data_IF_282352449542
#
_entry.id   IF_282352449542
#
_cell.length_a   1.000
_cell.length_b   1.000
_cell.length_c   1.000
_cell.angle_alpha   90.00
_cell.angle_beta   90.00
_cell.angle_gamma   90.00
#
_symmetry.space_group_name_H-M   'P 1'
#
loop_
_entity.id
_entity.type
_entity.pdbx_description
1 polymer ?
#
# COMPACT_ATOMS: atom_id res chain seq x y z
N UNK A 1 -56.35 -57.47 -25.67
CA UNK A 1 -56.05 -57.34 -24.36
C UNK A 1 -55.78 -56.20 -23.89
N UNK A 2 -56.59 -55.44 -23.10
CA UNK A 2 -56.53 -53.91 -22.53
C UNK A 2 -54.87 -54.12 -21.73
N UNK A 3 -54.08 -53.58 -22.42
CA UNK A 3 -52.38 -53.14 -21.20
C UNK A 3 -53.24 -52.42 -20.08
N UNK A 4 -53.56 -53.37 -18.87
CA UNK A 4 -53.56 -52.63 -17.46
C UNK A 4 -52.53 -51.59 -17.04
N UNK A 5 -53.17 -50.54 -17.31
CA UNK A 5 -52.05 -49.08 -16.95
C UNK A 5 -51.62 -49.30 -15.39
N UNK A 6 -50.16 -49.14 -15.29
CA UNK A 6 -49.77 -49.29 -14.08
C UNK A 6 -50.40 -47.82 -12.96
N UNK A 7 -50.74 -48.21 -12.20
CA UNK A 7 -50.85 -47.09 -11.21
C UNK A 7 -49.75 -45.81 -10.64
N UNK A 8 -50.11 -44.50 -10.84
CA UNK A 8 -49.43 -43.77 -10.49
C UNK A 8 -48.41 -43.89 -9.34
N UNK A 9 -49.11 -44.56 -8.30
CA UNK A 9 -48.59 -44.88 -7.08
C UNK A 9 -47.78 -46.17 -7.18
N UNK A 10 -47.54 -46.98 -7.99
CA UNK A 10 -46.47 -47.83 -8.20
C UNK A 10 -45.40 -47.64 -9.45
N UNK A 11 -45.98 -46.63 -10.21
CA UNK A 11 -45.20 -46.01 -11.14
C UNK A 11 -43.68 -44.95 -10.99
N UNK A 12 -44.39 -44.13 -9.86
CA UNK A 12 -43.59 -43.22 -9.45
C UNK A 12 -42.33 -43.80 -8.40
N UNK A 13 -42.64 -44.40 -7.62
CA UNK A 13 -41.88 -45.24 -6.88
C UNK A 13 -40.54 -46.07 -7.32
N UNK A 14 -41.06 -46.67 -8.83
CA UNK A 14 -39.98 -47.21 -9.54
C UNK A 14 -39.24 -46.52 -10.15
N UNK A 15 -39.74 -46.12 -11.00
CA UNK A 15 -39.23 -44.44 -11.38
C UNK A 15 -37.86 -43.84 -10.73
N UNK A 16 -38.52 -43.38 -9.32
CA UNK A 16 -37.87 -42.68 -8.51
C UNK A 16 -36.35 -43.46 -8.09
N UNK A 17 -36.93 -44.58 -8.00
CA UNK A 17 -35.61 -46.15 -7.59
C UNK A 17 -35.11 -46.43 -8.84
N UNK A 18 -35.65 -46.38 -9.43
CA UNK A 18 -34.45 -46.31 -10.94
C UNK A 18 -33.62 -45.24 -11.37
N UNK A 19 -34.30 -43.99 -11.10
CA UNK A 19 -33.33 -42.85 -11.22
C UNK A 19 -32.71 -42.88 -10.03
N UNK A 20 -32.88 -43.29 -8.92
CA UNK A 20 -31.56 -43.35 -7.73
C UNK A 20 -30.39 -44.21 -7.93
N UNK A 21 -30.98 -45.84 -8.71
CA UNK A 21 -29.98 -46.34 -8.75
C UNK A 21 -28.96 -45.88 -9.72
N UNK A 22 -29.87 -45.02 -10.96
CA UNK A 22 -28.26 -44.39 -12.08
C UNK A 22 -27.90 -43.22 -11.23
N UNK A 23 -28.18 -42.68 -10.64
CA UNK A 23 -27.34 -41.48 -10.04
C UNK A 23 -26.85 -41.90 -8.98
N UNK A 24 -26.83 -42.86 -8.07
CA UNK A 24 -26.01 -43.43 -7.45
C UNK A 24 -24.90 -43.97 -7.86
N UNK A 25 -24.66 -45.05 -8.83
CA UNK A 25 -24.23 -45.71 -9.71
C UNK A 25 -23.50 -44.81 -10.26
N UNK A 26 -23.77 -43.51 -10.80
CA UNK A 26 -23.11 -42.56 -11.80
C UNK A 26 -22.36 -42.01 -10.72
N UNK A 27 -22.70 -41.53 -9.36
CA UNK A 27 -22.01 -41.11 -8.29
C UNK A 27 -20.56 -41.65 -8.03
N UNK A 28 -21.01 -43.30 -7.31
CA UNK A 28 -19.92 -44.33 -7.57
C UNK A 28 -18.95 -43.61 -8.11
N UNK A 29 -18.89 -44.15 -9.90
CA UNK A 29 -18.33 -44.10 -10.76
C UNK A 29 -17.81 -43.20 -10.95
N UNK A 30 -18.22 -42.11 -10.84
CA UNK A 30 -17.45 -40.39 -10.59
C UNK A 30 -16.19 -40.70 -9.49
N UNK A 31 -16.74 -41.43 -8.30
CA UNK A 31 -15.97 -40.91 -6.95
C UNK A 31 -14.77 -42.05 -7.27
N UNK A 32 -14.92 -43.66 -7.51
CA UNK A 32 -14.18 -44.90 -6.67
C UNK A 32 -13.78 -44.78 -8.35
N UNK A 33 -13.93 -45.03 -9.39
CA UNK A 33 -13.48 -45.37 -10.64
C UNK A 33 -12.52 -44.14 -11.45
N UNK A 34 -12.88 -43.08 -11.52
CA UNK A 34 -12.83 -41.95 -12.26
C UNK A 34 -11.88 -40.87 -11.42
N UNK A 35 -12.43 -40.37 -10.03
CA UNK A 35 -12.05 -39.32 -9.25
C UNK A 35 -9.85 -39.42 -9.77
N UNK A 36 -9.76 -40.61 -9.02
CA UNK A 36 -8.48 -40.68 -8.95
C UNK A 36 -7.59 -40.39 -10.46
N UNK A 37 -8.34 -40.77 -11.75
CA UNK A 37 -7.95 -40.22 -13.35
C UNK A 37 -8.11 -38.98 -13.59
N UNK A 38 -9.21 -37.84 -12.43
CA UNK A 38 -9.42 -36.83 -12.99
C UNK A 38 -8.08 -35.87 -12.14
N UNK A 39 -7.86 -36.64 -11.21
CA UNK A 39 -7.16 -35.87 -10.14
C UNK A 39 -5.78 -36.01 -10.76
N UNK A 40 -5.37 -37.49 -11.30
CA UNK A 40 -3.59 -37.32 -11.59
C UNK A 40 -3.82 -36.64 -13.40
N UNK A 41 -4.57 -36.65 -13.99
CA UNK A 41 -4.85 -35.58 -15.13
C UNK A 41 -4.35 -33.70 -14.88
N UNK A 42 -5.17 -33.67 -13.53
CA UNK A 42 -4.87 -31.88 -12.62
C UNK A 42 -3.61 -32.12 -12.88
N UNK A 43 -3.04 -33.00 -12.17
CA UNK A 43 -1.42 -32.91 -11.49
C UNK A 43 -0.96 -32.63 -12.75
N UNK A 44 -1.17 -33.93 -13.90
CA UNK A 44 0.03 -33.69 -14.82
C UNK A 44 -0.39 -32.05 -15.44
N UNK A 45 -1.61 -31.56 -15.42
CA UNK A 45 -1.85 -30.38 -16.08
C UNK A 45 -0.50 -29.31 -15.48
N UNK A 46 -0.48 -29.55 -14.36
CA UNK A 46 -0.43 -28.58 -12.90
C UNK A 46 1.35 -28.70 -13.26
N UNK A 47 1.47 -29.91 -13.06
CA UNK A 47 3.13 -29.87 -13.68
C UNK A 47 4.00 -29.40 -15.31
N UNK A 48 2.91 -29.83 -16.54
CA UNK A 48 3.04 -28.90 -17.75
C UNK A 48 2.85 -27.13 -17.21
N UNK A 49 2.35 -26.60 -16.52
CA UNK A 49 2.55 -25.28 -16.61
C UNK A 49 3.48 -24.63 -15.22
N UNK A 50 3.70 -25.79 -14.60
CA UNK A 50 5.16 -25.20 -13.86
C UNK A 50 6.13 -25.46 -15.06
N UNK A 51 6.83 -26.29 -15.89
CA UNK A 51 7.18 -26.50 -17.02
C UNK A 51 7.60 -25.02 -17.39
N UNK A 52 6.37 -24.74 -18.26
CA UNK A 52 5.95 -23.56 -18.58
C UNK A 52 6.25 -22.17 -18.07
N UNK A 53 5.66 -21.63 -16.73
CA UNK A 53 6.45 -20.78 -16.33
C UNK A 53 7.44 -20.68 -15.64
N UNK A 54 8.28 -21.74 -15.44
CA UNK A 54 10.05 -21.88 -15.00
C UNK A 54 10.23 -22.60 -16.63
N UNK A 55 11.19 -21.82 -16.84
CA UNK A 55 11.90 -22.34 -17.75
C UNK A 55 13.00 -23.19 -17.44
N UNK A 56 13.43 -24.00 -17.98
CA UNK A 56 14.68 -24.93 -17.25
C UNK A 56 14.77 -24.94 -15.89
N UNK A 57 13.53 -25.43 -15.01
CA UNK A 57 13.96 -25.45 -13.75
C UNK A 57 14.50 -26.48 -13.46
N UNK A 58 14.88 -27.15 -12.44
CA UNK A 58 16.06 -28.04 -11.97
C UNK A 58 15.17 -29.08 -11.33
N UNK A 59 13.88 -28.46 -10.48
CA UNK A 59 13.21 -29.70 -9.43
C UNK A 59 12.54 -29.01 -8.99
N UNK A 60 11.14 -29.41 -8.55
CA UNK A 60 10.05 -28.59 -8.11
C UNK A 60 9.69 -30.12 -7.17
N UNK A 61 8.55 -29.67 -6.33
CA UNK A 61 8.46 -30.44 -4.88
C UNK A 61 7.02 -29.88 -4.41
N UNK A 62 5.95 -30.90 -4.04
CA UNK A 62 4.73 -30.30 -3.59
C UNK A 62 5.12 -30.33 -2.29
N UNK A 63 4.33 -28.97 -1.22
CA UNK A 63 5.20 -28.81 0.16
C UNK A 63 3.76 -28.63 0.66
N UNK A 64 2.97 -28.26 -0.12
CA UNK A 64 1.27 -27.95 0.77
C UNK A 64 0.14 -29.11 -0.37
N UNK A 65 -0.96 -29.70 0.68
CA UNK A 65 -2.06 -29.96 -0.33
C UNK A 65 -2.94 -30.47 0.56
N UNK A 66 -4.06 -29.53 0.62
CA UNK A 66 -5.26 -29.27 1.28
C UNK A 66 -5.99 -30.49 1.83
N UNK A 67 -6.25 -30.65 2.78
CA UNK A 67 -6.20 -32.15 3.34
C UNK A 67 -5.75 -33.31 3.40
N UNK A 68 -4.62 -33.39 3.22
CA UNK A 68 -3.02 -34.24 2.98
C UNK A 68 -2.63 -33.64 4.53
N UNK A 69 -2.37 -34.31 5.36
CA UNK A 69 -1.57 -34.48 6.01
C UNK A 69 0.20 -34.97 5.79
N UNK A 70 -0.52 -35.88 4.88
CA UNK A 70 1.23 -36.51 4.81
C UNK A 70 2.20 -35.53 3.91
N UNK A 71 1.45 -34.67 2.99
CA UNK A 71 2.74 -33.68 2.54
C UNK A 71 2.68 -32.92 3.51
N UNK A 72 4.38 -32.84 4.01
CA UNK A 72 5.11 -31.88 4.88
C UNK A 72 5.80 -31.01 3.95
N UNK A 73 6.38 -30.16 4.36
CA UNK A 73 7.49 -28.99 3.78
C UNK A 73 8.80 -29.51 4.37
N UNK A 74 9.68 -30.35 3.58
CA UNK A 74 11.08 -30.77 4.20
C UNK A 74 11.88 -29.70 4.57
N UNK A 75 11.73 -28.60 3.75
CA UNK A 75 12.85 -27.60 4.17
C UNK A 75 11.87 -25.72 4.71
N UNK A 76 11.31 -26.20 5.26
CA UNK A 76 10.47 -25.10 5.98
C UNK A 76 11.31 -23.65 6.40
N UNK A 77 10.69 -22.51 6.20
CA UNK A 77 11.77 -21.12 6.49
C UNK A 77 11.87 -20.95 7.90
N UNK A 78 10.52 -21.26 8.87
CA UNK A 78 10.49 -21.08 10.35
C UNK A 78 9.59 -22.61 10.81
N UNK A 79 10.30 -22.85 12.12
CA UNK A 79 9.79 -24.01 12.74
C UNK A 79 8.08 -24.31 12.95
N UNK A 80 7.65 -23.21 12.88
CA UNK A 80 5.99 -23.22 12.41
C UNK A 80 5.69 -22.44 11.28
N UNK A 81 5.58 -22.92 10.47
CA UNK A 81 4.85 -22.15 9.31
C UNK A 81 3.22 -21.68 8.79
N UNK A 82 3.22 -20.32 8.83
CA UNK A 82 2.43 -19.47 8.53
C UNK A 82 0.95 -20.94 7.96
N UNK A 83 -0.15 -20.64 8.35
CA UNK A 83 -1.24 -21.42 7.78
C UNK A 83 -1.15 -21.03 6.34
N UNK A 84 -1.88 -21.87 5.13
CA UNK A 84 -2.03 -21.59 4.24
C UNK A 84 -3.89 -21.05 4.29
N UNK A 85 -3.76 -19.81 2.78
CA UNK A 85 -4.92 -19.12 3.11
C UNK A 85 -6.42 -20.58 2.73
N UNK A 86 -7.35 -20.39 2.91
CA UNK A 86 -8.09 -21.72 2.95
C UNK A 86 -8.60 -21.34 0.76
N UNK A 87 -8.17 -20.58 0.23
CA UNK A 87 -7.90 -20.57 -1.04
C UNK A 87 -7.43 -21.23 -2.15
N UNK A 88 -6.08 -22.04 -1.43
CA UNK A 88 -4.84 -22.29 -1.59
C UNK A 88 -5.23 -23.80 -1.55
N UNK A 89 -4.98 -24.72 -2.48
CA UNK A 89 -5.34 -26.19 -2.93
C UNK A 89 -4.32 -26.99 -2.87
N UNK A 90 -3.52 -26.49 -3.02
CA UNK A 90 -1.73 -26.85 -3.34
C UNK A 90 -0.80 -25.77 -3.16
N UNK A 91 0.54 -26.51 -2.95
CA UNK A 91 1.90 -25.56 -2.77
C UNK A 91 2.66 -26.25 -3.51
N UNK A 92 3.62 -25.99 -4.75
CA UNK A 92 5.11 -26.39 -5.02
C UNK A 92 5.80 -25.68 -4.70
N UNK A 93 6.74 -26.24 -4.44
CA UNK A 93 8.00 -25.11 -4.09
C UNK A 93 9.10 -25.76 -5.62
N UNK A 94 9.54 -24.77 -6.61
CA UNK A 94 10.41 -25.09 -7.53
C UNK A 94 11.45 -24.76 -7.42
N UNK A 95 12.58 -25.34 -7.66
CA UNK A 95 13.70 -24.84 -7.84
C UNK A 95 14.19 -24.68 -8.82
N UNK A 96 14.62 -22.84 -9.71
CA UNK A 96 14.99 -22.82 -10.79
C UNK A 96 17.15 -23.13 -10.98
N UNK A 97 16.93 -22.91 -12.31
CA UNK A 97 18.28 -23.47 -12.72
C UNK A 97 19.67 -22.70 -12.05
N UNK A 98 19.45 -21.70 -11.69
CA UNK A 98 20.52 -20.56 -10.74
C UNK A 98 19.97 -20.56 -8.96
N UNK A 99 19.65 -22.10 -8.84
CA UNK A 99 19.28 -22.58 -7.23
C UNK A 99 18.48 -21.68 -6.45
N UNK A 100 17.94 -20.62 -7.43
CA UNK A 100 16.40 -20.07 -6.75
C UNK A 100 15.51 -20.17 -6.38
N UNK A 101 14.53 -20.17 -5.42
CA UNK A 101 13.60 -20.64 -4.77
C UNK A 101 11.82 -20.02 -5.33
N UNK A 102 11.38 -20.32 -6.15
CA UNK A 102 9.88 -19.85 -6.78
C UNK A 102 8.64 -20.96 -6.62
N UNK A 103 7.55 -20.53 -6.39
CA UNK A 103 6.23 -21.36 -6.20
C UNK A 103 5.55 -20.98 -7.24
N UNK A 104 4.55 -22.41 -7.34
CA UNK A 104 3.43 -22.38 -8.14
C UNK A 104 2.46 -22.78 -7.34
N UNK A 105 1.72 -22.18 -7.63
CA UNK A 105 0.13 -22.18 -6.64
C UNK A 105 -1.23 -23.07 -7.29
N UNK A 106 -1.91 -23.87 -6.83
CA UNK A 106 -3.09 -24.18 -7.08
C UNK A 106 -3.88 -23.43 -6.19
N UNK A 107 -4.94 -22.61 -6.30
CA UNK A 107 -6.03 -21.60 -5.80
C UNK A 107 -7.19 -21.53 -6.80
N UNK A 108 -8.57 -21.82 -5.71
CA UNK A 108 -9.62 -21.88 -6.29
C UNK A 108 -10.12 -20.14 -5.73
N UNK A 109 -10.74 -19.37 -6.73
CA UNK A 109 -11.24 -18.01 -6.80
C UNK A 109 -12.40 -18.05 -5.87
N UNK A 110 -12.70 -17.02 -4.97
CA UNK A 110 -14.31 -16.45 -5.03
C UNK A 110 -15.15 -17.11 -5.97
N UNK A 111 -16.48 -16.87 -6.15
CA UNK A 111 -17.28 -16.67 -7.31
C UNK A 111 -17.38 -15.22 -7.80
N UNK A 112 -17.38 -14.87 -9.15
CA UNK A 112 -17.09 -13.88 -9.97
C UNK A 112 -18.61 -14.16 -10.05
N UNK A 113 -18.05 -14.09 -12.15
CA UNK A 113 -19.34 -13.54 -12.85
C UNK A 113 -20.54 -14.66 -12.66
N UNK A 114 -20.21 -15.93 -12.65
CA UNK A 114 -21.06 -16.83 -12.79
C UNK A 114 -20.66 -18.09 -11.87
N UNK A 115 -19.60 -18.23 -11.79
CA UNK A 115 -19.12 -19.17 -10.83
C UNK A 115 -17.73 -19.15 -10.47
N UNK A 116 -16.76 -20.30 -9.50
CA UNK A 116 -15.33 -20.17 -9.30
C UNK A 116 -14.61 -20.21 -10.30
N UNK A 117 -13.46 -20.09 -10.51
CA UNK A 117 -12.23 -20.28 -10.98
C UNK A 117 -11.26 -21.15 -10.35
N UNK A 118 -10.42 -22.26 -10.75
CA UNK A 118 -9.66 -23.51 -10.88
C UNK A 118 -8.12 -22.68 -11.20
N UNK A 119 -7.45 -22.22 -10.96
CA UNK A 119 -6.06 -21.48 -11.25
C UNK A 119 -4.86 -22.37 -10.93
N UNK A 120 -3.82 -21.73 -11.63
CA UNK A 120 -2.82 -22.23 -11.64
C UNK A 120 -1.53 -20.86 -11.35
N UNK A 121 -0.78 -20.66 -10.76
CA UNK A 121 -0.52 -19.26 -10.40
C UNK A 121 0.77 -19.67 -10.44
N UNK A 122 2.14 -19.43 -11.02
CA UNK A 122 3.65 -18.80 -11.33
C UNK A 122 3.79 -17.67 -10.54
N UNK A 123 4.55 -17.64 -8.93
CA UNK A 123 5.07 -16.44 -8.31
C UNK A 123 6.47 -16.62 -7.94
N UNK A 124 7.47 -15.75 -8.23
CA UNK A 124 8.62 -15.93 -8.11
C UNK A 124 9.29 -14.09 -7.74
N UNK A 125 9.46 -14.16 -6.77
CA UNK A 125 10.23 -12.63 -5.93
C UNK A 125 9.46 -11.45 -6.27
N UNK A 126 8.02 -12.09 -5.50
CA UNK A 126 7.19 -10.89 -5.03
C UNK A 126 6.13 -10.42 -6.27
N UNK A 127 6.31 -11.85 -7.19
CA UNK A 127 5.60 -11.14 -8.62
C UNK A 127 4.70 -12.17 -9.17
N UNK A 128 3.98 -12.84 -9.59
CA UNK A 128 3.30 -13.40 -10.61
C UNK A 128 3.69 -13.28 -11.89
N UNK A 129 4.37 -14.37 -12.44
CA UNK A 129 5.36 -14.39 -13.34
C UNK A 129 4.53 -15.06 -14.70
N UNK A 130 3.60 -15.95 -13.95
CA UNK A 130 2.79 -16.97 -14.80
C UNK A 130 1.49 -17.54 -14.22
N UNK A 131 0.30 -17.41 -15.37
CA UNK A 131 -1.40 -17.83 -14.55
C UNK A 131 -1.64 -18.56 -15.87
N UNK A 132 -2.63 -19.62 -15.47
CA UNK A 132 -3.21 -20.62 -16.01
C UNK A 132 -4.70 -21.25 -15.24
N UNK A 133 -5.68 -21.34 -16.46
CA UNK A 133 -6.83 -21.74 -15.59
C UNK A 133 -6.60 -23.23 -15.95
N UNK A 134 -7.38 -24.17 -14.97
CA UNK A 134 -7.31 -25.58 -14.69
C UNK A 134 -8.54 -26.00 -14.90
N UNK A 135 -9.78 -25.41 -14.13
CA UNK A 135 -11.21 -25.59 -14.32
C UNK A 135 -12.63 -24.67 -13.41
N UNK A 136 -12.82 -24.93 -12.74
CA UNK A 136 -13.70 -24.31 -12.17
C UNK A 136 -15.41 -24.21 -12.76
N UNK A 137 -16.08 -23.74 -12.21
CA UNK A 137 -17.76 -23.13 -12.15
C UNK A 137 -18.08 -21.96 -13.28
N UNK A 138 -17.19 -21.23 -13.12
CA UNK A 138 -17.20 -20.22 -13.91
C UNK A 138 -17.32 -20.44 -15.63
N UNK A 139 -18.48 -19.25 -16.36
CA UNK A 139 -18.46 -19.58 -17.43
C UNK A 139 -17.38 -19.06 -18.69
N UNK A 140 -17.69 -19.91 -19.84
CA UNK A 140 -16.86 -19.22 -20.98
C UNK A 140 -16.45 -17.38 -21.22
N UNK A 141 -17.23 -16.78 -20.98
CA UNK A 141 -16.56 -15.51 -20.66
C UNK A 141 -15.85 -14.78 -19.71
N UNK A 142 -16.01 -15.21 -18.48
CA UNK A 142 -14.89 -15.63 -17.40
C UNK A 142 -13.59 -15.97 -17.57
N UNK A 143 -13.57 -17.10 -18.41
CA UNK A 143 -12.66 -17.90 -18.56
C UNK A 143 -11.66 -17.48 -19.74
N UNK A 144 -12.86 -16.44 -20.67
CA UNK A 144 -11.62 -16.04 -22.02
C UNK A 144 -11.30 -14.47 -21.18
N UNK A 145 -11.28 -14.01 -20.72
CA UNK A 145 -11.11 -12.85 -19.64
C UNK A 145 -9.79 -13.09 -18.98
N UNK A 146 -9.51 -14.81 -18.35
CA UNK A 146 -8.40 -14.94 -17.41
C UNK A 146 -7.21 -15.51 -18.43
N UNK A 147 -7.60 -16.19 -20.01
CA UNK A 147 -6.95 -16.40 -21.03
C UNK A 147 -6.31 -15.41 -21.13
N UNK A 148 -7.23 -14.24 -21.92
CA UNK A 148 -6.64 -13.03 -22.43
C UNK A 148 -5.22 -12.36 -20.91
N UNK A 149 -5.81 -12.33 -19.92
CA UNK A 149 -4.69 -12.02 -18.82
C UNK A 149 -3.33 -13.05 -18.77
N UNK A 150 -3.66 -14.34 -18.82
CA UNK A 150 -2.67 -15.57 -19.06
C UNK A 150 -1.28 -15.02 -19.66
N UNK A 151 -2.36 -14.68 -20.80
CA UNK A 151 -1.39 -14.45 -22.25
C UNK A 151 -0.60 -13.32 -22.58
N UNK A 152 -0.34 -12.18 -21.35
CA UNK A 152 0.22 -11.21 -20.86
C UNK A 152 1.13 -11.35 -20.08
N UNK A 153 1.03 -12.05 -18.99
CA UNK A 153 1.65 -12.94 -18.55
C UNK A 153 3.11 -13.25 -18.57
N UNK A 154 4.50 -12.97 -18.36
CA UNK A 154 5.63 -13.79 -18.59
C UNK A 154 6.35 -12.71 -17.80
N UNK A 155 7.60 -13.33 -18.06
CA UNK A 155 9.01 -13.13 -17.07
C UNK A 155 9.20 -11.59 -17.15
N UNK A 156 8.90 -11.15 -18.70
CA UNK A 156 8.85 -9.63 -18.66
C UNK A 156 7.68 -8.55 -18.72
N UNK A 157 6.48 -9.23 -17.98
CA UNK A 157 5.38 -8.59 -17.83
C UNK A 157 5.13 -9.24 -16.73
N UNK A 158 5.14 -8.61 -15.41
CA UNK A 158 5.26 -9.24 -14.23
C UNK A 158 3.77 -8.83 -14.15
N UNK A 159 2.88 -9.22 -12.70
CA UNK A 159 1.99 -8.56 -12.03
C UNK A 159 2.63 -8.79 -10.66
N UNK A 160 2.39 -7.56 -9.54
CA UNK A 160 2.79 -7.44 -8.88
C UNK A 160 1.69 -7.12 -7.74
N UNK A 161 1.53 -6.35 -6.33
CA UNK A 161 0.99 -6.77 -5.43
C UNK A 161 0.23 -5.18 -5.67
N UNK A 162 -0.85 -4.75 -5.14
CA UNK A 162 -1.77 -3.62 -5.64
C UNK A 162 -1.85 -2.84 -7.31
N UNK A 163 -0.89 -3.71 -7.81
CA UNK A 163 -1.82 -3.67 -9.90
C UNK A 163 -2.12 -3.76 -9.52
N UNK A 164 -3.26 -2.77 -10.15
CA UNK A 164 -4.74 -2.56 -10.87
C UNK A 164 -4.93 -2.98 -11.98
N UNK A 165 -6.00 -3.86 -12.16
CA UNK A 165 -6.79 -4.01 -13.23
C UNK A 165 -7.64 -3.54 -14.12
N UNK A 166 -7.50 -2.11 -14.05
CA UNK A 166 -8.00 -1.05 -14.16
C UNK A 166 -8.37 -0.80 -16.33
N UNK A 167 -6.77 -0.99 -16.38
CA UNK A 167 -6.43 -1.32 -17.97
C UNK A 167 -7.04 -2.57 -18.55
N UNK A 168 -7.53 -3.87 -17.94
CA UNK A 168 -8.03 -5.02 -18.58
C UNK A 168 -9.57 -4.70 -18.41
N UNK A 169 -10.32 -4.37 -17.17
CA UNK A 169 -11.71 -4.20 -17.01
C UNK A 169 -12.33 -3.51 -18.16
N UNK A 170 -11.39 -2.23 -18.77
CA UNK A 170 -12.30 -1.19 -19.82
C UNK A 170 -12.17 -1.76 -20.92
N UNK A 171 -11.95 -2.71 -21.42
CA UNK A 171 -11.37 -3.29 -22.36
C UNK A 171 -12.44 -4.67 -22.82
N UNK A 172 -12.85 -5.31 -22.02
CA UNK A 172 -13.76 -6.49 -21.70
C UNK A 172 -14.47 -6.94 -21.31
N UNK A 173 -15.96 -6.22 -21.37
CA UNK A 173 -17.25 -6.27 -20.77
C UNK A 173 -17.81 -6.37 -19.66
N UNK A 174 -19.01 -6.79 -19.13
CA UNK A 174 -19.63 -7.33 -18.10
C UNK A 174 -18.75 -8.50 -17.20
N UNK A 175 -19.30 -9.56 -17.88
CA UNK A 175 -18.16 -10.68 -17.16
C UNK A 175 -16.63 -10.35 -16.68
N UNK A 176 -16.16 -10.11 -17.38
CA UNK A 176 -14.67 -9.52 -17.09
C UNK A 176 -14.54 -8.51 -15.96
N UNK A 177 -15.71 -7.66 -15.87
CA UNK A 177 -15.70 -6.64 -15.14
C UNK A 177 -15.92 -7.43 -13.38
N UNK A 178 -16.84 -8.22 -13.00
CA UNK A 178 -17.37 -9.40 -11.95
C UNK A 178 -15.88 -10.01 -11.92
N UNK A 179 -15.02 -10.97 -13.04
CA UNK A 179 -14.45 -11.76 -12.75
C UNK A 179 -12.98 -11.16 -12.49
N UNK A 180 -12.20 -10.43 -12.78
CA UNK A 180 -11.17 -9.52 -12.42
C UNK A 180 -10.62 -9.87 -11.28
N UNK A 181 -11.71 -8.60 -10.37
CA UNK A 181 -12.08 -8.17 -8.87
C UNK A 181 -11.18 -9.52 -8.13
N UNK A 182 -12.12 -10.84 -8.52
CA UNK A 182 -12.07 -11.73 -7.58
C UNK A 182 -10.72 -12.33 -8.05
N UNK A 183 -10.17 -12.77 -9.14
CA UNK A 183 -9.06 -13.22 -9.55
C UNK A 183 -7.79 -12.08 -9.19
N UNK A 184 -8.04 -10.83 -8.76
CA UNK A 184 -6.62 -10.08 -7.87
C UNK A 184 -6.47 -10.03 -6.66
N UNK A 185 -8.10 -10.34 -5.89
CA UNK A 185 -7.79 -10.75 -4.38
C UNK A 185 -6.91 -12.01 -4.71
N UNK A 186 -7.34 -13.49 -5.39
CA UNK A 186 -6.63 -14.72 -5.28
C UNK A 186 -5.06 -14.23 -5.16
N UNK A 187 -4.61 -13.08 -6.58
CA UNK A 187 -3.32 -13.20 -6.97
C UNK A 187 -2.49 -12.49 -5.86
N UNK A 188 -3.50 -11.27 -5.00
CA UNK A 188 -2.39 -10.48 -3.89
C UNK A 188 -2.73 -11.53 -2.31
N UNK A 189 -3.81 -12.58 -2.33
CA UNK A 189 -3.58 -13.64 -1.21
C UNK A 189 -1.99 -14.60 -1.56
N UNK A 190 -2.43 -15.07 -2.49
CA UNK A 190 -0.45 -15.90 -3.12
C UNK A 190 0.29 -14.66 -2.74
N UNK A 191 0.96 -13.98 -3.27
CA UNK A 191 1.63 -12.65 -2.94
C UNK A 191 2.15 -12.57 -1.69
N UNK A 192 0.75 -12.70 -1.18
CA UNK A 192 1.24 -12.30 0.45
C UNK A 192 1.89 -13.35 1.21
N UNK A 193 1.10 -14.80 0.57
CA UNK A 193 1.95 -16.02 1.17
C UNK A 193 3.46 -16.19 0.74
N UNK A 194 3.63 -15.85 -0.78
CA UNK A 194 5.07 -16.09 -0.88
C UNK A 194 6.50 -15.60 0.03
N UNK A 195 6.48 -15.01 1.15
CA UNK A 195 7.23 -14.58 1.89
C UNK A 195 7.68 -15.44 2.87
N UNK A 196 6.32 -16.20 3.45
CA UNK A 196 5.73 -17.09 4.20
C UNK A 196 6.51 -18.94 3.85
N UNK A 197 7.01 -18.91 2.68
CA UNK A 197 7.29 -19.61 2.00
C UNK A 197 8.66 -20.16 1.55
N UNK A 198 9.23 -19.18 1.13
CA UNK A 198 10.48 -18.73 0.60
C UNK A 198 11.32 -18.13 0.93
N UNK A 199 12.38 -18.92 1.61
CA UNK A 199 13.44 -17.86 2.47
C UNK A 199 14.12 -16.99 0.88
N UNK A 200 13.77 -16.29 0.87
CA UNK A 200 14.31 -15.02 -0.35
C UNK A 200 15.79 -15.06 -0.09
N UNK A 201 16.07 -16.32 -0.99
CA UNK A 201 17.90 -16.44 -1.41
C UNK A 201 18.49 -14.76 -1.48
N UNK A 202 19.17 -14.65 -0.44
CA UNK A 202 19.47 -13.04 -0.29
C UNK A 202 20.25 -12.43 -1.68
N UNK A 203 19.96 -12.39 -2.87
CA UNK A 203 19.46 -11.82 -3.65
C UNK A 203 19.31 -10.44 -3.01
N UNK A 204 18.11 -10.64 -1.81
CA UNK A 204 17.73 -9.69 -0.75
C UNK A 204 18.54 -8.70 -0.49
N UNK A 205 19.15 -7.73 -1.15
CA UNK A 205 19.69 -6.91 -0.18
C UNK A 205 19.21 -6.56 0.73
N UNK A 206 19.46 -7.04 1.29
CA UNK A 206 19.34 -7.21 3.28
C UNK A 206 19.71 -5.67 3.29
N UNK A 207 19.01 -4.55 3.33
CA UNK A 207 19.24 -3.10 3.79
C UNK A 207 18.13 -3.22 4.51
N UNK A 208 18.89 -3.17 5.98
CA UNK A 208 18.43 -2.65 7.33
C UNK A 208 18.85 -1.20 7.12
N UNK A 209 17.52 -0.40 7.06
CA UNK A 209 17.33 0.87 7.26
C UNK A 209 16.61 1.33 8.75
N UNK A 210 17.41 1.28 9.74
CA UNK A 210 16.93 1.22 11.35
C UNK A 210 16.31 3.46 11.12
N UNK A 211 15.55 3.59 11.28
CA UNK A 211 15.12 5.42 11.30
C UNK A 211 14.29 5.31 12.55
N UNK A 212 14.82 7.00 13.02
CA UNK A 212 14.88 7.12 14.17
C UNK A 212 14.65 8.53 14.20
N UNK A 213 13.40 8.84 15.12
CA UNK A 213 13.23 10.70 14.88
C UNK A 213 14.13 11.36 16.18
N UNK A 214 15.21 12.02 16.13
CA UNK A 214 15.65 12.63 16.53
C UNK A 214 15.30 13.52 17.36
N UNK A 215 14.52 14.56 16.62
CA UNK A 215 13.24 15.85 17.34
C UNK A 215 12.41 15.88 16.42
N UNK A 216 11.12 15.75 16.87
CA UNK A 216 9.93 16.43 16.34
C UNK A 216 9.42 17.77 16.66
N UNK A 217 9.73 19.04 15.53
CA UNK A 217 9.63 20.27 15.78
C UNK A 217 8.42 20.44 14.52
N UNK A 218 7.34 21.45 15.34
CA UNK A 218 6.30 21.91 14.49
C UNK A 218 6.26 21.78 12.90
N UNK A 219 7.29 22.35 12.15
CA UNK A 219 7.90 22.69 11.36
C UNK A 219 8.90 21.70 10.68
N UNK A 220 9.61 21.37 11.66
CA UNK A 220 10.71 20.28 11.24
C UNK A 220 11.22 19.38 11.15
N UNK A 221 11.00 17.69 11.20
CA UNK A 221 11.32 16.72 11.67
C UNK A 221 13.02 16.48 11.32
N UNK A 222 13.67 16.20 12.37
CA UNK A 222 15.08 15.12 12.17
C UNK A 222 14.70 13.80 12.44
N UNK A 223 15.53 13.09 11.61
CA UNK A 223 15.42 11.96 11.62
C UNK A 223 17.25 11.41 11.74
N UNK A 224 17.27 10.47 12.08
CA UNK A 224 18.67 9.64 12.07
C UNK A 224 18.49 8.25 11.32
N UNK A 225 19.08 8.14 10.06
CA UNK A 225 18.97 6.78 9.57
C UNK A 225 20.21 5.95 9.62
N UNK A 226 20.14 4.82 9.47
CA UNK A 226 21.47 3.90 9.35
C UNK A 226 20.99 2.99 8.51
N UNK A 227 21.75 2.60 7.43
CA UNK A 227 21.49 1.83 5.72
C UNK A 227 22.80 0.84 5.78
N UNK A 228 22.23 -0.83 6.41
CA UNK A 228 23.58 -1.33 6.56
C UNK A 228 23.29 -2.65 4.91
N UNK A 229 23.93 -2.99 4.66
CA UNK A 229 23.71 -3.78 2.96
C UNK A 229 24.70 -4.74 3.28
N UNK A 230 24.34 -6.28 3.31
CA UNK A 230 25.44 -7.84 3.33
C UNK A 230 25.62 -7.51 1.57
N UNK A 231 25.78 -6.67 0.77
CA UNK A 231 25.95 -6.73 -1.09
C UNK A 231 26.85 -5.95 -0.92
N UNK A 232 27.71 -5.32 -0.18
CA UNK A 232 28.79 -4.46 -0.39
C UNK A 232 28.43 -2.80 -1.17
N UNK A 233 27.16 -2.36 -1.09
CA UNK A 233 26.82 -1.03 -1.20
C UNK A 233 27.44 -0.53 0.30
N UNK A 234 27.92 0.98 0.04
CA UNK A 234 28.52 1.17 1.20
C UNK A 234 27.07 1.97 1.76
N UNK A 235 27.67 1.19 3.18
CA UNK A 235 27.09 1.67 4.56
C UNK A 235 26.97 3.02 4.64
N UNK A 236 25.74 3.54 5.29
CA UNK A 236 25.73 4.60 5.50
C UNK A 236 25.02 4.68 6.83
N UNK A 237 25.39 5.99 7.81
CA UNK A 237 24.68 6.54 8.64
C UNK A 237 24.46 8.36 8.70
N UNK A 238 23.58 8.32 8.63
CA UNK A 238 23.01 10.22 7.91
C UNK A 238 21.77 10.81 9.49
N UNK A 239 21.91 11.65 9.18
CA UNK A 239 20.85 12.97 9.92
C UNK A 239 20.27 13.21 8.50
N UNK A 240 18.98 13.72 9.11
CA UNK A 240 18.36 14.60 8.00
C UNK A 240 17.16 14.98 8.48
N UNK A 241 17.13 16.39 7.71
CA UNK A 241 16.28 17.09 7.94
C UNK A 241 14.84 17.09 7.20
N UNK A 242 13.75 17.29 7.44
CA UNK A 242 12.61 17.73 7.14
C UNK A 242 11.30 18.25 6.94
N UNK A 243 11.68 19.64 5.78
CA UNK A 243 10.51 20.06 6.25
C UNK A 243 9.28 19.71 5.90
N UNK A 244 8.08 19.75 7.03
CA UNK A 244 6.62 19.28 7.18
C UNK A 244 5.71 20.57 7.13
N UNK A 245 6.53 21.52 6.84
CA UNK A 245 5.27 22.88 6.75
C UNK A 245 4.98 22.96 5.31
N UNK A 246 5.92 22.12 3.96
CA UNK A 246 5.00 22.37 3.20
C UNK A 246 4.94 20.63 2.10
N UNK A 247 3.40 20.32 2.19
CA UNK A 247 2.95 19.21 1.38
C UNK A 247 2.62 18.34 2.45
N UNK A 248 2.00 17.00 2.30
CA UNK A 248 1.91 15.74 2.62
C UNK A 248 3.11 15.06 2.85
N UNK A 249 3.25 14.74 3.35
CA UNK A 249 4.92 14.20 4.43
C UNK A 249 6.08 13.26 3.45
N UNK A 250 5.33 13.30 2.19
CA UNK A 250 5.93 12.26 1.34
C UNK A 250 6.54 13.02 0.32
N UNK A 251 5.64 14.10 0.04
CA UNK A 251 6.02 15.52 -0.70
C UNK A 251 7.02 16.93 -0.22
N UNK A 252 7.05 16.70 1.28
CA UNK A 252 8.08 17.52 2.08
C UNK A 252 9.19 17.24 1.65
N UNK A 253 9.82 18.84 1.27
CA UNK A 253 11.20 18.75 0.81
C UNK A 253 12.28 18.78 2.08
N UNK A 254 13.53 18.05 1.31
CA UNK A 254 14.78 17.77 2.48
C UNK A 254 15.55 19.07 2.35
N UNK A 255 16.19 19.42 3.69
CA UNK A 255 16.20 20.74 4.08
C UNK A 255 17.99 20.53 4.28
N UNK A 256 18.36 18.99 5.37
CA UNK A 256 19.53 18.74 4.91
C UNK A 256 19.90 17.24 4.88
N UNK A 257 20.41 16.90 4.16
CA UNK A 257 21.12 15.07 4.27
C UNK A 257 22.44 15.21 4.69
N UNK A 258 22.90 14.92 6.23
CA UNK A 258 24.43 15.01 6.70
C UNK A 258 24.78 13.37 7.25
N UNK A 259 25.25 12.71 5.67
CA UNK A 259 26.40 11.74 6.11
C UNK A 259 27.53 12.18 7.38
N UNK A 260 26.59 10.97 8.32
CA UNK A 260 27.90 11.24 9.89
C UNK A 260 28.74 10.02 9.42
N UNK A 261 29.11 9.04 8.28
CA UNK A 261 29.46 7.74 9.06
C UNK A 261 29.22 6.91 7.15
N UNK A 262 30.15 6.67 6.56
CA UNK A 262 29.87 5.86 5.17
C UNK A 262 31.20 5.06 5.02
N UNK A 263 31.01 3.63 4.13
CA UNK A 263 32.21 2.46 4.10
C UNK A 263 32.47 3.20 2.74
N UNK A 264 33.62 3.77 3.03
CA UNK A 264 34.39 4.55 1.61
C UNK A 264 35.39 3.70 0.90
N UNK A 265 34.82 2.28 0.23
CA UNK A 265 35.32 1.49 -0.18
C UNK A 265 35.62 1.45 -1.60
N UNK A 266 34.44 2.36 -2.83
CA UNK A 266 34.87 2.56 -3.92
C UNK A 266 35.88 3.53 -4.10
N UNK A 267 37.02 3.03 -5.12
CA UNK A 267 37.84 3.59 -5.74
C UNK A 267 38.02 5.30 -5.55
N UNK A 268 38.69 5.83 -4.50
CA UNK A 268 38.93 6.78 -4.23
C UNK A 268 37.85 8.15 -4.13
N UNK A 269 38.80 9.44 -4.55
CA UNK A 269 37.60 10.30 -4.25
C UNK A 269 36.21 10.31 -5.31
N UNK A 270 35.75 9.71 -5.89
CA UNK A 270 34.69 9.62 -6.03
C UNK A 270 33.25 9.62 -5.35
N UNK A 271 33.48 8.49 -4.59
CA UNK A 271 32.02 8.38 -3.73
C UNK A 271 31.79 9.38 -2.75
N UNK A 272 33.46 10.20 -2.38
CA UNK A 272 33.33 11.06 -1.27
C UNK A 272 32.42 12.41 -2.42
N UNK A 273 32.86 12.71 -3.70
CA UNK A 273 32.53 13.43 -4.58
C UNK A 273 30.47 13.24 -5.03
N UNK A 274 30.48 11.84 -5.12
CA UNK A 274 28.64 11.81 -4.72
C UNK A 274 28.16 12.25 -3.65
N UNK A 275 28.12 11.79 -2.70
CA UNK A 275 27.86 12.31 -1.07
C UNK A 275 27.82 13.82 -0.82
N UNK A 276 28.97 14.01 -1.37
CA UNK A 276 29.51 15.60 -0.52
C UNK A 276 28.55 16.64 -2.50
N UNK A 277 27.62 15.34 -3.04
CA UNK A 277 26.53 16.30 -4.08
C UNK A 277 27.41 17.31 -5.08
N UNK A 278 29.01 16.77 -5.34
CA UNK A 278 30.17 17.38 -6.58
C UNK A 278 30.37 16.45 -7.49
N UNK A 279 29.70 15.18 -7.47
CA UNK A 279 30.12 14.65 -8.37
C UNK A 279 28.86 15.17 -10.20
N UNK A 280 29.80 15.10 -11.15
CA UNK A 280 29.02 15.47 -12.49
C UNK A 280 28.19 14.64 -13.16
N UNK A 281 27.85 12.85 -12.61
CA UNK A 281 26.98 12.09 -12.91
C UNK A 281 25.22 12.26 -12.62
N UNK A 282 24.38 12.01 -13.49
CA UNK A 282 22.94 12.10 -13.37
C UNK A 282 22.38 11.46 -11.91
N UNK A 283 23.04 10.73 -11.40
CA UNK A 283 22.79 10.16 -9.90
C UNK A 283 22.86 11.51 -9.09
N UNK A 284 23.83 12.00 -9.08
CA UNK A 284 24.57 13.36 -8.22
C UNK A 284 23.57 14.35 -8.18
N UNK A 285 23.38 14.46 -9.71
CA UNK A 285 22.46 16.03 -9.90
C UNK A 285 21.10 15.69 -9.09
N UNK A 286 20.39 14.34 -9.38
CA UNK A 286 18.69 14.30 -9.40
C UNK A 286 18.84 14.02 -8.07
N UNK A 287 19.46 13.40 -7.21
CA UNK A 287 19.26 12.30 -5.85
C UNK A 287 19.97 12.68 -4.61
N UNK A 288 21.11 14.25 -5.17
CA UNK A 288 21.75 13.63 -3.71
C UNK A 288 21.39 15.62 -3.37
N UNK A 289 21.19 15.82 -2.41
CA UNK A 289 21.11 17.10 -2.29
C UNK A 289 22.14 18.15 -2.31
N UNK A 290 22.72 18.79 -3.24
CA UNK A 290 23.55 19.79 -3.34
C UNK A 290 22.97 21.72 -3.50
N UNK A 291 24.02 22.03 -2.74
CA UNK A 291 23.83 23.57 -2.70
C UNK A 291 22.06 24.20 -2.91
N UNK A 292 20.98 23.62 -1.59
CA UNK A 292 20.13 24.64 -1.43
C UNK A 292 19.28 24.21 -2.68
N UNK A 293 19.25 22.95 -3.63
CA UNK A 293 17.83 22.37 -4.20
C UNK A 293 17.26 21.98 -3.35
N UNK A 294 15.67 21.84 -4.13
CA UNK A 294 14.61 21.19 -3.77
C UNK A 294 14.53 19.61 -3.77
N UNK A 295 15.35 18.74 -3.40
CA UNK A 295 15.05 17.07 -3.43
C UNK A 295 13.73 16.74 -2.58
N UNK A 296 13.20 16.16 -2.89
CA UNK A 296 11.94 15.54 -2.76
C UNK A 296 12.02 14.03 -1.99
N UNK A 297 11.25 13.37 -1.06
CA UNK A 297 11.92 12.41 -0.46
C UNK A 297 10.88 11.17 -1.51
N UNK A 298 10.12 11.54 -2.02
CA UNK A 298 9.28 11.14 -2.92
C UNK A 298 9.78 10.78 -4.28
N UNK A 299 11.24 10.93 -4.83
CA UNK A 299 12.47 10.23 -5.82
C UNK A 299 12.58 9.16 -5.25
N UNK A 300 12.49 8.54 -4.02
CA UNK A 300 13.34 7.50 -3.29
C UNK A 300 11.63 6.63 -3.26
N UNK A 301 10.57 6.56 -3.78
CA UNK A 301 9.89 5.40 -3.71
C UNK A 301 9.89 4.34 -3.88
N UNK A 302 10.45 3.84 -4.98
CA UNK A 302 10.98 2.51 -5.46
C UNK A 302 12.00 2.11 -4.97
N UNK A 303 11.62 0.78 -5.28
CA UNK A 303 13.06 -0.22 -4.49
C UNK A 303 13.87 -0.07 -5.17
N UNK A 304 15.14 -0.24 -4.33
CA UNK A 304 16.37 0.01 -5.37
C UNK A 304 16.38 -1.10 -6.43
N UNK A 305 15.88 -2.22 -6.48
CA UNK A 305 15.76 -2.85 -7.66
C UNK A 305 14.94 -2.22 -8.99
N UNK A 306 14.03 -1.63 -8.48
CA UNK A 306 13.15 -1.24 -9.71
C UNK A 306 14.02 0.26 -10.04
N UNK A 307 14.93 0.72 -9.40
CA UNK A 307 15.92 2.19 -9.47
C UNK A 307 16.63 1.38 -10.36
N UNK A 308 17.65 0.44 -10.45
CA UNK A 308 18.45 -0.50 -11.10
C UNK A 308 17.73 -0.73 -12.39
N UNK A 309 16.48 -1.29 -12.44
CA UNK A 309 16.01 -1.63 -13.95
C UNK A 309 15.72 0.20 -14.59
N UNK A 310 15.92 1.06 -13.96
CA UNK A 310 15.28 2.13 -14.21
C UNK A 310 17.00 2.97 -15.08
N UNK A 311 18.10 2.63 -14.65
CA UNK A 311 18.92 2.84 -14.70
C UNK A 311 19.55 4.45 -13.94
N UNK A 312 19.05 4.26 -12.95
CA UNK A 312 19.20 5.83 -12.57
C UNK A 312 20.75 5.75 -12.12
N UNK A 313 21.66 4.72 -11.94
CA UNK A 313 22.62 4.57 -11.42
C UNK A 313 23.99 4.31 -12.74
N UNK A 314 23.52 4.48 -13.91
CA UNK A 314 24.06 4.27 -15.15
C UNK A 314 25.12 5.61 -14.95
N UNK A 315 26.08 5.11 -15.71
CA UNK A 315 27.40 6.71 -15.50
C UNK A 315 28.13 6.93 -14.37
N UNK A 316 27.44 6.53 -12.92
CA UNK A 316 28.09 6.80 -11.96
C UNK A 316 29.23 6.26 -11.55
N UNK A 317 30.18 7.04 -11.41
CA UNK A 317 31.56 7.00 -11.16
C UNK A 317 31.99 6.09 -9.75
N UNK A 318 30.95 6.13 -9.28
CA UNK A 318 30.56 5.23 -7.29
C UNK A 318 29.41 4.95 -7.55
N UNK A 319 29.03 3.79 -7.94
CA UNK A 319 27.47 3.43 -8.23
C UNK A 319 26.87 2.56 -6.89
N UNK A 320 27.96 2.33 -6.19
CA UNK A 320 27.48 1.23 -4.91
C UNK A 320 27.24 2.55 -4.08
N UNK A 321 28.29 3.40 -3.93
CA UNK A 321 27.83 4.62 -3.33
C UNK A 321 26.24 5.18 -3.06
N UNK A 322 25.95 5.48 -4.27
CA UNK A 322 25.23 6.18 -4.91
C UNK A 322 23.82 5.17 -4.72
N UNK A 323 24.02 3.54 -4.64
CA UNK A 323 23.37 2.84 -4.34
C UNK A 323 23.17 2.98 -3.13
N UNK A 324 23.63 2.77 -1.97
CA UNK A 324 23.87 3.16 -0.29
C UNK A 324 22.92 4.24 -0.21
N UNK A 325 23.50 5.35 -0.60
CA UNK A 325 22.45 6.57 -0.59
C UNK A 325 21.49 6.38 -1.20
N UNK A 326 20.87 5.98 -2.04
CA UNK A 326 19.20 5.55 -2.59
C UNK A 326 18.76 5.25 -1.57
N UNK A 327 19.59 3.88 -1.23
CA UNK A 327 18.57 2.91 -0.23
C UNK A 327 18.14 3.09 0.77
N UNK A 328 19.34 4.33 1.40
CA UNK A 328 19.14 4.93 3.34
C UNK A 328 17.97 6.09 2.66
N UNK A 329 18.12 6.90 1.87
CA UNK A 329 16.68 7.53 1.21
C UNK A 329 15.46 6.84 1.12
N UNK A 330 15.25 5.47 0.49
CA UNK A 330 14.37 4.75 0.35
C UNK A 330 13.44 4.37 1.96
N UNK A 331 14.58 3.85 2.46
CA UNK A 331 14.22 3.20 3.99
C UNK A 331 13.31 4.62 5.16
N UNK A 332 14.16 5.96 4.53
CA UNK A 332 13.43 6.69 5.12
C UNK A 332 12.24 7.14 4.76
N UNK A 333 12.00 7.38 3.15
CA UNK A 333 10.19 7.67 2.55
C UNK A 333 9.69 6.07 2.97
N UNK A 334 10.20 5.42 3.02
CA UNK A 334 8.68 3.91 3.76
C UNK A 334 8.63 4.24 5.34
N UNK A 335 9.29 4.55 6.37
CA UNK A 335 9.64 4.99 7.39
C UNK A 335 8.80 6.28 7.38
N UNK A 336 8.77 7.44 6.52
CA UNK A 336 7.85 8.55 6.86
C UNK A 336 6.40 7.78 6.30
N UNK A 337 6.52 7.06 5.18
CA UNK A 337 4.94 7.01 4.99
C UNK A 337 3.96 6.22 5.77
N UNK A 338 4.64 5.05 6.75
CA UNK A 338 4.20 4.19 7.27
C UNK A 338 3.97 4.91 8.61
N UNK A 339 4.69 6.04 9.47
CA UNK A 339 4.28 6.43 10.36
C UNK A 339 4.06 8.03 10.16
N UNK A 340 3.12 8.34 9.19
CA UNK A 340 2.78 9.55 8.73
C UNK A 340 2.17 10.22 10.45
N UNK A 341 1.46 9.55 10.89
CA UNK A 341 0.81 10.19 12.14
C UNK A 341 1.81 10.61 13.17
N UNK A 342 2.77 9.76 13.30
CA UNK A 342 3.93 10.38 14.47
C UNK A 342 4.40 11.54 13.64
N UNK A 343 4.79 12.06 12.77
CA UNK A 343 4.67 13.52 12.49
C UNK A 343 3.71 14.38 12.28
N UNK A 344 2.82 14.23 13.14
CA UNK A 344 1.57 15.13 13.27
C UNK A 344 2.18 16.24 13.80
N UNK A 345 1.38 17.07 12.68
CA UNK A 345 1.21 18.80 12.80
C UNK A 345 0.18 19.43 14.32
N UNK A 346 0.61 18.61 15.60
CA UNK A 346 -0.05 19.11 16.38
C UNK A 346 0.88 18.75 17.87
N UNK A 347 1.34 19.97 18.05
CA UNK A 347 2.05 19.81 19.00
C UNK A 347 1.94 19.55 20.65
N UNK A 348 1.95 19.06 21.00
CA UNK A 348 1.44 19.45 22.88
C UNK A 348 2.93 20.41 23.55
N UNK A 349 2.26 21.36 23.76
CA UNK A 349 3.71 22.55 24.57
C UNK A 349 3.67 21.91 26.01
N UNK A 350 2.06 21.90 26.80
CA UNK A 350 2.08 21.67 27.96
C UNK A 350 0.56 20.76 28.17
N UNK A 351 0.39 20.92 29.12
CA UNK A 351 -0.87 19.59 29.76
C UNK A 351 -2.25 20.73 29.26
N UNK A 352 -2.27 22.21 29.06
CA UNK A 352 -3.19 22.98 28.94
C UNK A 352 -3.14 23.57 27.40
N UNK A 353 -1.79 23.48 26.62
CA UNK A 353 -1.50 24.52 25.67
C UNK A 353 -0.90 23.45 24.36
N UNK A 354 -1.69 23.57 23.06
CA UNK A 354 -1.07 22.94 22.26
C UNK A 354 -0.85 23.68 21.22
N UNK A 355 0.20 23.38 20.11
CA UNK A 355 0.72 23.95 18.97
C UNK A 355 0.42 23.38 17.58
N UNK A 356 -0.23 24.17 16.44
CA UNK A 356 -0.81 23.36 15.54
C UNK A 356 -0.23 23.89 14.26
N UNK A 357 -0.06 22.96 13.41
CA UNK A 357 0.13 23.77 12.08
C UNK A 357 -0.71 22.82 10.45
N UNK A 358 -1.60 23.86 10.35
CA UNK A 358 -2.36 22.73 9.31
C UNK A 358 -2.23 23.72 7.97
N UNK A 359 -1.46 22.97 6.86
CA UNK A 359 -0.97 23.25 5.14
C UNK A 359 -1.93 22.48 4.33
N UNK A 360 -2.79 22.30 4.02
CA UNK A 360 -3.34 21.64 2.86
C UNK A 360 -3.24 21.99 1.32
N UNK A 361 -2.03 21.68 0.87
CA UNK A 361 -1.64 22.21 -0.33
C UNK A 361 -1.57 23.20 -1.60
N UNK A 362 -1.94 23.97 -0.69
CA UNK A 362 -2.35 25.65 -0.96
C UNK A 362 -2.29 26.32 -0.17
N UNK A 363 -1.26 27.45 -0.56
CA UNK A 363 -0.80 28.63 0.12
C UNK A 363 -2.03 29.31 1.09
N UNK A 364 -3.22 29.69 0.60
CA UNK A 364 -4.52 29.96 0.81
C UNK A 364 -5.11 29.29 2.34
N UNK A 365 -4.62 27.86 2.46
CA UNK A 365 -5.34 27.34 3.51
C UNK A 365 -4.37 27.12 4.59
N UNK A 366 -3.08 27.81 4.56
CA UNK A 366 -2.44 27.58 5.74
C UNK A 366 -2.61 27.85 6.57
N UNK A 367 -2.67 27.06 8.41
CA UNK A 367 -2.85 28.44 9.53
C UNK A 367 -1.71 27.52 10.30
N UNK A 368 -1.12 28.34 11.02
CA UNK A 368 -0.23 27.76 12.70
C UNK A 368 -1.02 28.85 13.57
N UNK A 369 -1.18 28.01 14.64
CA UNK A 369 -2.13 28.42 15.89
C UNK A 369 -1.58 27.79 17.28
N UNK A 370 -1.51 28.12 18.11
CA UNK A 370 -1.54 28.08 19.34
C UNK A 370 -2.55 28.35 20.25
N UNK A 371 -3.50 27.22 21.07
CA UNK A 371 -4.15 27.03 21.54
C UNK A 371 -4.14 26.63 23.17
N UNK A 372 -4.67 27.29 23.84
CA UNK A 372 -5.28 26.81 25.41
C UNK A 372 -6.45 26.23 25.76
N UNK A 373 -6.09 25.02 26.29
CA UNK A 373 -7.67 24.38 26.81
C UNK A 373 -7.59 24.12 28.20
N UNK A 374 -8.93 23.83 28.08
CA UNK A 374 -9.50 23.11 29.66
C UNK A 374 -10.06 21.83 29.52
N UNK A 375 -9.06 20.73 29.87
CA UNK A 375 -10.04 19.68 29.65
C UNK A 375 -10.74 19.06 29.93
N UNK A 376 -11.00 19.41 31.64
CA UNK A 376 -12.24 19.37 32.36
C UNK A 376 -13.42 19.46 31.64
N UNK A 377 -13.15 20.84 31.01
CA UNK A 377 -14.50 21.18 30.68
C UNK A 377 -15.32 21.04 29.39
N UNK A 378 -13.73 20.34 28.78
CA UNK A 378 -13.82 20.62 26.96
C UNK A 378 -14.00 21.38 26.23
N UNK A 379 -12.96 22.30 26.58
CA UNK A 379 -13.34 24.32 25.50
C UNK A 379 -11.67 24.21 25.39
N UNK A 380 -11.76 25.37 24.67
CA UNK A 380 -10.74 25.85 24.45
C UNK A 380 -10.52 27.81 25.07
N UNK A 381 -9.87 28.08 26.04
CA UNK A 381 -9.84 29.31 26.28
C UNK A 381 -9.10 30.34 26.28
N UNK A 382 -8.12 30.05 25.08
CA UNK A 382 -7.67 30.90 24.34
C UNK A 382 -7.46 30.31 22.74
N UNK A 383 -6.82 31.18 21.71
CA UNK A 383 -6.44 30.64 20.75
C UNK A 383 -5.39 31.83 19.97
N UNK A 384 -4.33 31.81 19.45
CA UNK A 384 -3.84 32.79 18.90
C UNK A 384 -3.30 32.03 17.33
N UNK A 385 -3.60 32.72 16.51
CA UNK A 385 -2.95 32.71 15.33
C UNK A 385 -1.36 33.33 14.92
N UNK A 386 -0.82 32.54 14.87
CA UNK A 386 0.58 33.10 14.36
C UNK A 386 0.92 33.26 13.43
N UNK A 387 0.25 32.48 12.62
CA UNK A 387 0.32 32.37 10.80
C UNK A 387 -1.06 31.76 9.99
N UNK A 388 -1.40 32.66 8.88
CA UNK A 388 -2.47 32.42 8.09
C UNK A 388 -2.06 32.36 6.67
N UNK A 389 -2.59 31.44 5.82
CA UNK A 389 -2.55 31.44 4.43
C UNK A 389 -3.23 32.34 3.65
N UNK A 390 -3.23 32.89 2.28
CA UNK A 390 -3.73 33.44 1.22
C UNK A 390 -4.17 35.19 1.74
N UNK A 391 -3.36 36.01 0.66
CA UNK A 391 -3.65 37.73 0.97
C UNK A 391 -4.80 38.01 0.11
N UNK A 392 -5.93 38.23 0.86
CA UNK A 392 -6.83 39.13 0.99
C UNK A 392 -6.76 39.76 2.97
N UNK A 393 -6.97 40.67 2.95
CA UNK A 393 -6.74 41.09 4.35
C UNK A 393 -8.00 40.23 5.51
N UNK A 394 -9.29 39.95 4.60
CA UNK A 394 -10.08 39.11 4.93
C UNK A 394 -9.55 37.79 5.42
N UNK A 395 -8.89 36.84 5.12
CA UNK A 395 -8.22 35.77 6.07
C UNK A 395 -8.05 36.10 7.22
N UNK A 396 -7.29 36.68 7.46
CA UNK A 396 -6.36 37.45 9.00
C UNK A 396 -7.53 38.37 9.61
N UNK A 397 -8.62 39.28 8.78
CA UNK A 397 -9.54 39.59 9.45
C UNK A 397 -10.46 38.78 10.44
N UNK A 398 -11.25 37.75 9.52
CA UNK A 398 -11.66 36.45 9.52
C UNK A 398 -10.96 35.83 11.10
N UNK A 399 -10.09 35.27 11.48
CA UNK A 399 -9.35 34.68 12.29
C UNK A 399 -8.90 35.59 13.56
N UNK A 400 -9.00 36.51 13.40
CA UNK A 400 -8.96 37.90 14.50
C UNK A 400 -10.14 38.23 14.44
N UNK A 401 -11.76 38.05 14.15
CA UNK A 401 -12.93 38.40 14.35
C UNK A 401 -13.47 39.84 13.92
N UNK A 402 -12.96 40.02 13.21
CA UNK A 402 -12.82 41.80 12.16
C UNK A 402 -13.61 41.09 11.07
N UNK A 403 -14.48 41.79 10.38
CA UNK A 403 -14.88 41.83 8.86
C UNK A 403 -14.89 42.92 8.17
N UNK A 404 -13.76 43.55 8.20
CA UNK A 404 -13.23 44.67 7.04
C UNK A 404 -12.78 44.66 5.92
N UNK A 405 -13.86 45.64 5.05
CA UNK A 405 -13.09 44.98 3.45
C UNK A 405 -14.57 44.03 3.07
N UNK A 406 -15.17 43.21 4.10
CA UNK A 406 -16.32 42.52 3.59
C UNK A 406 -17.50 43.37 2.87
N UNK A 407 -17.53 43.33 1.73
CA UNK A 407 -18.72 44.14 0.77
C UNK A 407 -19.79 43.25 0.28
N UNK A 408 -19.60 42.17 0.21
CA UNK A 408 -20.95 41.49 -0.40
C UNK A 408 -21.74 40.31 1.18
N UNK A 409 -23.17 41.00 1.21
CA UNK A 409 -23.98 40.76 2.14
C UNK A 409 -23.65 39.67 2.48
N UNK A 410 -24.06 38.51 1.54
CA UNK A 410 -24.29 37.01 1.64
C UNK A 410 -22.77 36.53 2.25
N UNK A 411 -21.74 37.34 2.17
CA UNK A 411 -20.51 36.57 2.86
C UNK A 411 -19.95 37.17 4.36
N UNK A 412 -20.50 38.44 4.38
CA UNK A 412 -20.06 39.10 5.26
C UNK A 412 -21.78 38.53 6.80
N UNK A 413 -22.66 37.65 6.13
CA UNK A 413 -23.19 37.18 7.10
C UNK A 413 -22.65 35.85 7.36
N UNK A 414 -22.09 34.97 6.00
CA UNK A 414 -21.08 33.68 6.14
C UNK A 414 -20.29 33.49 7.69
N UNK A 415 -19.15 35.11 7.30
CA UNK A 415 -17.82 35.28 7.71
C UNK A 415 -18.55 35.84 9.25
N UNK A 416 -19.65 36.62 9.56
CA UNK A 416 -20.35 36.74 10.87
C UNK A 416 -20.34 35.39 11.92
N UNK A 417 -21.45 34.31 11.17
CA UNK A 417 -21.57 33.19 11.98
C UNK A 417 -20.57 32.52 11.89
N UNK A 418 -19.58 32.41 10.84
CA UNK A 418 -18.44 31.42 11.19
C UNK A 418 -17.26 32.30 12.49
N UNK A 419 -17.06 33.63 12.67
CA UNK A 419 -16.93 34.25 13.56
C UNK A 419 -17.27 33.43 14.85
N UNK A 420 -18.64 34.19 15.11
CA UNK A 420 -19.41 34.17 16.64
C UNK A 420 -19.49 32.46 16.74
N UNK A 421 -19.25 31.47 15.92
CA UNK A 421 -19.21 29.78 16.69
C UNK A 421 -17.94 29.44 16.56
N UNK A 422 -17.40 30.02 15.77
CA UNK A 422 -15.68 28.75 15.79
C UNK A 422 -14.36 30.06 16.19
N UNK A 423 -14.74 31.23 16.23
CA UNK A 423 -12.84 32.06 16.02
C UNK A 423 -13.62 32.60 17.58
N UNK A 424 -14.46 33.35 18.39
CA UNK A 424 -14.76 34.23 19.60
C UNK A 424 -15.11 33.11 20.47
N UNK A 425 -14.20 33.46 20.97
CA UNK A 425 -13.86 32.91 22.48
C UNK A 425 -14.92 33.39 23.63
N UNK A 426 -15.74 32.59 23.75
CA UNK A 426 -16.77 33.20 24.99
C UNK A 426 -16.04 32.88 26.49
N UNK A 427 -16.36 33.78 27.82
CA UNK A 427 -15.84 33.45 28.78
C UNK A 427 -16.39 32.05 29.27
N UNK A 428 -17.18 31.39 29.24
CA UNK A 428 -17.37 30.33 29.50
C UNK A 428 -16.11 29.00 28.53
N UNK A 429 -15.39 29.63 27.69
CA UNK A 429 -14.40 28.49 26.47
C UNK A 429 -15.42 28.34 25.51
N UNK A 430 -14.82 27.83 24.52
CA UNK A 430 -15.10 27.13 23.15
C UNK A 430 -15.17 25.96 23.07
N UNK A 431 -16.29 25.34 23.29
CA UNK A 431 -16.32 23.64 23.39
C UNK A 431 -15.91 23.00 21.82
N UNK A 432 -15.00 22.03 22.57
CA UNK A 432 -15.01 21.25 21.86
C UNK A 432 -15.33 20.20 20.69
N UNK A 433 -16.44 19.80 21.22
CA UNK A 433 -17.46 19.42 20.40
C UNK A 433 -17.84 20.29 18.97
N UNK A 434 -17.76 21.50 18.94
CA UNK A 434 -18.18 22.22 17.41
C UNK A 434 -16.92 22.30 16.52
N UNK A 435 -15.46 21.31 17.37
CA UNK A 435 -14.62 20.85 16.17
C UNK A 435 -14.45 18.80 16.45
N UNK A 436 -15.73 18.56 16.79
CA UNK A 436 -15.85 16.95 16.51
C UNK A 436 -15.53 16.58 15.50
N UNK A 437 -15.87 17.12 14.07
CA UNK A 437 -16.23 16.14 13.11
C UNK A 437 -15.16 16.93 11.75
N UNK A 438 -15.03 16.10 10.76
CA UNK A 438 -14.38 17.21 9.99
C UNK A 438 -15.25 17.76 8.89
N UNK A 439 -14.92 19.48 8.78
CA UNK A 439 -15.69 19.96 7.98
C UNK A 439 -15.70 20.29 6.24
N UNK A 440 -16.63 19.71 5.59
CA UNK A 440 -16.76 20.15 4.57
C UNK A 440 -16.34 21.39 4.22
N UNK A 441 -14.94 21.55 2.80
CA UNK A 441 -14.62 22.93 2.12
C UNK A 441 -15.46 23.71 1.47
N UNK A 442 -16.27 22.98 0.80
CA UNK A 442 -18.02 23.07 0.26
C UNK A 442 -19.04 23.95 1.05
N UNK A 443 -18.86 24.01 1.98
CA UNK A 443 -20.38 24.29 2.91
C UNK A 443 -20.26 25.41 3.17
N UNK A 444 -21.37 25.46 3.03
CA UNK A 444 -22.10 27.33 3.31
C UNK A 444 -21.41 27.51 5.06
N UNK A 445 -21.29 26.96 5.20
CA UNK A 445 -20.58 27.50 7.21
C UNK A 445 -19.04 28.29 7.03
N UNK A 446 -18.34 27.53 5.81
CA UNK A 446 -17.27 27.96 5.37
C UNK A 446 -16.96 29.13 4.15
N UNK A 447 -18.13 29.00 4.11
CA UNK A 447 -18.04 29.86 2.38
C UNK A 447 -18.33 31.38 2.92
N UNK A 448 -17.06 31.89 3.45
CA UNK A 448 -16.92 33.25 4.50
C UNK A 448 -16.73 34.33 2.98
N UNK A 449 -15.82 33.64 2.39
CA UNK A 449 -15.58 34.93 1.02
C UNK A 449 -14.00 34.49 1.59
N UNK A 450 -13.26 34.21 2.78
CA UNK A 450 -12.01 34.08 3.00
C UNK A 450 -11.95 31.94 3.48
N UNK A 451 -12.53 31.01 2.24
CA UNK A 451 -13.12 29.66 2.41
C UNK A 451 -12.22 29.10 2.99
N UNK A 452 -10.53 28.96 2.35
CA UNK A 452 -9.54 28.03 2.64
C UNK A 452 -9.15 28.50 4.08
N UNK A 453 -8.98 29.87 4.25
CA UNK A 453 -8.69 30.09 5.78
C UNK A 453 -9.04 29.85 6.68
N UNK A 454 -10.82 29.91 6.51
CA UNK A 454 -11.78 29.23 7.52
C UNK A 454 -12.06 28.20 7.42
N UNK A 455 -11.71 26.77 6.81
CA UNK A 455 -11.74 25.92 6.74
C UNK A 455 -9.86 25.68 6.89
N UNK A 456 -8.90 25.99 6.87
CA UNK A 456 -7.43 26.13 7.53
C UNK A 456 -7.93 26.20 8.93
N UNK A 457 -8.78 27.06 9.70
CA UNK A 457 -8.22 27.59 11.24
C UNK A 457 -9.35 26.42 11.97
N UNK A 458 -10.73 26.30 11.32
CA UNK A 458 -11.58 24.47 11.77
C UNK A 458 -10.30 23.51 12.08
N UNK A 459 -9.83 23.01 10.78
CA UNK A 459 -9.19 21.65 10.56
C UNK A 459 -8.13 21.61 11.17
N UNK A 460 -7.33 23.02 11.86
CA UNK A 460 -6.31 22.93 12.84
C UNK A 460 -6.50 22.82 13.76
N UNK A 461 -8.08 23.78 14.62
CA UNK A 461 -8.38 23.29 15.95
C UNK A 461 -9.27 21.94 15.90
N UNK A 462 -9.96 20.72 14.99
CA UNK A 462 -9.70 19.84 15.15
C UNK A 462 -8.88 18.62 15.43
N UNK A 463 -7.80 19.59 14.70
CA UNK A 463 -6.49 18.18 15.07
C UNK A 463 -6.31 18.51 16.44
N UNK A 464 -6.28 19.18 17.37
CA UNK A 464 -5.94 19.50 18.25
C UNK A 464 -7.31 18.61 19.62
N UNK A 465 -8.30 18.92 18.88
CA UNK A 465 -9.56 18.02 19.53
C UNK A 465 -9.54 16.56 19.83
N UNK A 466 -9.08 15.99 18.47
CA UNK A 466 -8.39 14.93 17.99
C UNK A 466 -7.44 14.08 18.96
N UNK A 467 -6.20 15.16 19.27
CA UNK A 467 -5.12 14.85 19.56
C UNK A 467 -5.28 14.79 21.66
N UNK A 468 -6.38 15.18 20.94
CA UNK A 468 -6.92 15.21 23.46
C UNK A 468 -7.58 13.95 23.57
N UNK A 469 -8.29 13.80 22.54
CA UNK A 469 -9.10 12.52 22.98
C UNK A 469 -8.29 10.88 22.73
N UNK A 470 -7.11 11.07 21.87
CA UNK A 470 -6.37 9.67 21.48
C UNK A 470 -5.59 9.99 22.95
N UNK A 471 -5.35 11.05 24.01
CA UNK A 471 -4.42 10.76 25.42
C UNK A 471 -5.32 9.75 26.19
N UNK A 472 -6.31 9.69 26.42
CA UNK A 472 -7.22 9.24 26.98
C UNK A 472 -7.31 7.84 27.51
#
# INVERSE_FOLDING_TARGET
MKKKKLSNFVLFPLVLGTTCIVCAGTLAAVNYAVHGTIEGNKTKNITKKIGTFFKDYKSYKIIYEKGNAEVVDEEPIVETPAEFDSHIVRCYRVKTHDDQIGLVYQATTESGYSGNLDVVVGVFKGAVIGLAQLGGSEDTLGINAVNKFSSYLSWDHMYAAGDDFKAMTTASGASAQATFPVLQSTLDILLADEPNRVKVASGSISSEVSVSIVSNDISTVKLEATATSDNKYAAMKAEIVMNIEDLSLIEAPLTSVTIKDYDGSEAGNAGDAVIKGTATDNFTKNYVLANNDKLNLRSFRKTLAKAEEGNIFEGCAAPETAKGYYLLMNGIYNYANNNANDFSNVKKISDTEYQVLHMAGNIWESVVLTATVDKAKSVFTEVKVDKCGGTDGYGQNIVNSNLDGFSVADKVEAATNFINNYVKIPAEGLSFDKFRDEMDPKGNVVSTGATFTSYGYYTALHSIVVAINEEK
#
